data_IF_943618450437
#
_entry.id   IF_943618450437
#
_cell.length_a   1.000
_cell.length_b   1.000
_cell.length_c   1.000
_cell.angle_alpha   90.00
_cell.angle_beta   90.00
_cell.angle_gamma   90.00
#
_symmetry.space_group_name_H-M   'P 1'
#
loop_
_entity.id
_entity.type
_entity.pdbx_description
1 polymer ?
#
# COMPACT_ATOMS: atom_id res chain seq x y z
N UNK A 1 38.26 49.89 -18.86
CA UNK A 1 39.57 49.70 -18.14
C UNK A 1 39.43 48.60 -17.24
N UNK A 2 39.94 48.01 -17.82
CA UNK A 2 41.30 46.54 -16.97
C UNK A 2 41.42 46.53 -16.19
N UNK A 3 41.13 44.97 -15.52
CA UNK A 3 42.04 44.87 -14.34
C UNK A 3 42.24 43.17 -14.85
N UNK A 4 42.76 42.76 -15.34
CA UNK A 4 43.59 41.59 -15.54
C UNK A 4 44.37 41.10 -13.94
N UNK A 5 44.54 39.93 -13.60
CA UNK A 5 45.73 39.47 -12.70
C UNK A 5 45.30 38.01 -11.77
N UNK A 6 46.34 36.91 -12.94
CA UNK A 6 46.29 35.58 -12.72
C UNK A 6 47.41 35.19 -11.38
N UNK A 7 47.47 34.41 -11.04
CA UNK A 7 48.50 33.59 -11.27
C UNK A 7 48.26 31.51 -10.89
N UNK A 8 49.30 30.84 -11.54
CA UNK A 8 49.11 29.86 -11.43
C UNK A 8 48.62 28.70 -9.91
N UNK A 9 48.48 27.21 -10.36
CA UNK A 9 49.53 26.42 -10.31
C UNK A 9 48.70 25.27 -10.56
N UNK A 10 49.28 24.06 -11.49
CA UNK A 10 49.11 22.79 -11.78
C UNK A 10 48.04 21.97 -11.03
N UNK A 11 47.43 20.63 -12.17
CA UNK A 11 48.18 19.79 -12.16
C UNK A 11 46.47 18.77 -12.85
N UNK A 12 47.08 17.74 -13.94
CA UNK A 12 46.60 17.17 -14.81
C UNK A 12 45.30 16.15 -14.17
N UNK A 13 44.00 15.60 -14.93
CA UNK A 13 44.07 14.57 -15.78
C UNK A 13 42.53 14.54 -16.54
N UNK A 14 42.78 13.90 -17.94
CA UNK A 14 41.73 13.24 -18.75
C UNK A 14 40.43 12.61 -17.79
N UNK A 15 39.27 13.13 -18.91
CA UNK A 15 38.47 12.05 -19.66
C UNK A 15 37.64 12.09 -20.89
N UNK A 16 38.01 12.00 -21.75
CA UNK A 16 37.19 11.87 -23.16
C UNK A 16 35.62 12.56 -23.33
N UNK A 17 35.36 13.21 -24.10
CA UNK A 17 34.11 13.74 -25.03
C UNK A 17 34.05 12.55 -26.22
N UNK A 18 32.59 12.08 -25.48
CA UNK A 18 31.97 10.96 -27.44
C UNK A 18 31.07 12.02 -27.79
N UNK A 19 31.38 11.75 -29.15
CA UNK A 19 30.85 12.98 -30.00
C UNK A 19 29.54 11.84 -30.37
N UNK A 20 28.40 12.70 -30.18
CA UNK A 20 27.03 11.95 -30.71
C UNK A 20 27.22 11.93 -32.97
N UNK A 21 26.88 11.23 -33.31
CA UNK A 21 26.46 11.04 -34.57
C UNK A 21 24.83 10.38 -34.75
N UNK A 22 24.50 11.13 -35.22
CA UNK A 22 22.70 10.50 -35.92
C UNK A 22 23.18 9.23 -36.75
N UNK A 23 22.47 8.30 -36.51
CA UNK A 23 21.95 7.66 -37.29
C UNK A 23 19.90 7.15 -37.18
N UNK A 24 19.84 7.09 -38.32
CA UNK A 24 18.20 6.55 -38.52
C UNK A 24 18.10 5.07 -38.39
N UNK A 25 17.34 4.43 -37.50
CA UNK A 25 17.09 2.77 -37.79
C UNK A 25 16.57 2.36 -38.80
N UNK A 26 17.77 1.53 -39.20
CA UNK A 26 17.07 0.63 -40.93
C UNK A 26 16.03 -0.58 -39.92
N UNK A 27 15.27 -0.66 -40.99
CA UNK A 27 14.22 -1.89 -40.80
C UNK A 27 14.97 -2.82 -41.52
N UNK A 28 15.19 -3.92 -40.02
CA UNK A 28 15.48 -5.76 -40.39
C UNK A 28 14.28 -6.08 -40.16
N UNK A 29 13.45 -6.52 -40.63
CA UNK A 29 11.91 -7.06 -40.43
C UNK A 29 12.79 -8.98 -40.43
N UNK A 30 12.64 -9.44 -39.37
CA UNK A 30 13.03 -10.97 -38.85
C UNK A 30 12.49 -11.35 -37.75
N UNK A 31 11.00 -11.50 -37.68
CA UNK A 31 9.99 -11.92 -36.42
C UNK A 31 10.44 -13.38 -36.53
N UNK A 32 11.43 -13.81 -35.57
CA UNK A 32 11.97 -14.67 -35.05
C UNK A 32 11.19 -15.16 -33.23
N UNK A 33 9.47 -14.86 -33.17
CA UNK A 33 9.30 -15.36 -32.33
C UNK A 33 8.24 -16.02 -32.28
N UNK A 34 8.44 -17.47 -31.97
CA UNK A 34 7.45 -18.65 -31.65
C UNK A 34 6.29 -18.52 -30.65
N UNK A 35 5.05 -18.85 -30.92
CA UNK A 35 4.04 -18.56 -29.63
C UNK A 35 4.53 -19.44 -28.82
N UNK A 36 4.18 -19.46 -27.80
CA UNK A 36 4.40 -20.75 -26.26
C UNK A 36 3.93 -21.86 -26.52
N UNK A 37 4.76 -22.86 -26.34
CA UNK A 37 4.28 -24.22 -26.47
C UNK A 37 5.22 -24.86 -27.66
N UNK A 38 6.01 -23.79 -28.81
CA UNK A 38 6.84 -23.81 -29.63
C UNK A 38 8.04 -23.38 -29.80
N UNK A 39 8.79 -23.85 -30.18
CA UNK A 39 9.99 -23.54 -30.51
C UNK A 39 10.59 -23.50 -31.88
N UNK A 40 11.66 -22.78 -32.06
CA UNK A 40 12.11 -22.26 -33.53
C UNK A 40 12.91 -23.18 -33.64
N UNK A 41 12.78 -24.01 -35.06
CA UNK A 41 14.04 -25.10 -35.23
C UNK A 41 14.26 -24.50 -36.86
N UNK A 42 15.72 -24.31 -36.16
CA UNK A 42 16.99 -23.52 -37.41
C UNK A 42 16.88 -24.03 -38.67
N UNK A 43 16.40 -25.26 -38.85
CA UNK A 43 17.25 -26.29 -40.41
C UNK A 43 15.53 -26.28 -40.84
N UNK A 44 14.73 -26.26 -40.34
CA UNK A 44 13.26 -26.08 -40.99
C UNK A 44 12.28 -24.95 -41.13
N UNK A 45 13.19 -23.57 -40.55
CA UNK A 45 12.20 -22.74 -40.71
C UNK A 45 10.67 -22.48 -40.24
N UNK A 46 10.54 -23.37 -39.59
CA UNK A 46 9.62 -23.39 -38.93
C UNK A 46 9.48 -23.34 -36.90
N UNK A 47 8.34 -23.13 -36.74
CA UNK A 47 8.14 -23.05 -35.07
C UNK A 47 7.47 -25.08 -34.83
N UNK A 48 8.29 -25.45 -34.06
CA UNK A 48 7.85 -27.14 -33.83
C UNK A 48 7.68 -26.86 -31.99
N UNK A 49 6.43 -27.92 -32.25
CA UNK A 49 5.87 -28.11 -30.46
C UNK A 49 7.12 -28.81 -29.87
N UNK A 50 7.01 -28.19 -28.98
CA UNK A 50 7.82 -28.27 -27.81
C UNK A 50 6.74 -29.67 -27.28
N UNK A 51 7.88 -30.76 -26.36
CA UNK A 51 7.41 -31.68 -25.61
C UNK A 51 7.69 -31.17 -24.25
N UNK A 52 6.48 -30.92 -23.48
CA UNK A 52 6.39 -30.04 -22.24
C UNK A 52 6.17 -31.09 -20.97
N UNK A 53 6.48 -32.23 -21.52
CA UNK A 53 6.08 -34.26 -20.77
C UNK A 53 7.55 -34.55 -20.37
N UNK A 54 8.32 -33.60 -21.73
CA UNK A 54 9.81 -34.13 -21.00
C UNK A 54 10.79 -32.98 -20.37
N UNK A 55 10.28 -31.65 -21.04
CA UNK A 55 10.88 -30.71 -20.21
C UNK A 55 10.24 -29.73 -18.80
N UNK A 56 9.33 -30.26 -18.73
CA UNK A 56 8.60 -29.80 -17.48
C UNK A 56 8.79 -31.57 -16.24
N UNK A 57 9.41 -30.69 -15.22
CA UNK A 57 9.56 -32.13 -14.13
C UNK A 57 7.94 -31.93 -13.63
N UNK A 58 7.36 -33.07 -13.54
CA UNK A 58 6.41 -33.53 -12.83
C UNK A 58 5.04 -31.99 -13.55
N UNK A 59 5.17 -32.23 -14.52
CA UNK A 59 3.64 -31.24 -15.74
C UNK A 59 2.66 -31.55 -15.44
N UNK A 60 2.58 -33.01 -14.69
CA UNK A 60 0.92 -33.37 -13.83
C UNK A 60 1.04 -33.21 -12.57
N UNK A 61 0.27 -32.79 -11.76
CA UNK A 61 -0.33 -33.56 -10.39
C UNK A 61 -1.14 -34.21 -9.95
N UNK A 62 -0.84 -35.29 -8.95
CA UNK A 62 -1.61 -36.30 -8.39
C UNK A 62 -1.22 -37.67 -9.56
N UNK A 63 -2.47 -38.45 -9.13
CA UNK A 63 -1.74 -39.62 -10.55
C UNK A 63 -2.72 -39.37 -11.53
N UNK A 64 -2.01 -38.52 -12.48
CA UNK A 64 -2.43 -37.97 -14.04
C UNK A 64 -1.29 -38.08 -14.33
N UNK A 65 -1.05 -38.94 -15.83
CA UNK A 65 -0.12 -39.29 -16.63
C UNK A 65 -0.40 -37.74 -17.86
N UNK A 66 1.16 -37.04 -18.18
CA UNK A 66 1.33 -36.59 -19.27
C UNK A 66 1.41 -37.24 -20.48
N UNK A 67 0.52 -36.50 -21.26
CA UNK A 67 0.30 -36.59 -22.95
C UNK A 67 0.93 -35.55 -23.77
N UNK A 68 1.66 -35.24 -24.67
CA UNK A 68 2.14 -34.34 -25.28
C UNK A 68 1.03 -33.79 -26.47
N UNK A 69 1.11 -32.70 -26.76
CA UNK A 69 -0.03 -32.03 -27.83
C UNK A 69 0.31 -30.54 -28.43
N UNK A 70 -0.25 -30.58 -29.44
CA UNK A 70 0.19 -29.55 -29.86
C UNK A 70 -0.11 -28.35 -29.31
N UNK A 71 1.13 -27.65 -29.05
CA UNK A 71 0.82 -26.22 -28.22
C UNK A 71 1.06 -26.38 -27.08
N UNK A 72 1.21 -27.80 -26.20
CA UNK A 72 1.27 -27.63 -24.94
C UNK A 72 1.37 -29.12 -24.39
N UNK A 73 0.63 -29.10 -23.33
CA UNK A 73 0.73 -30.97 -22.62
C UNK A 73 -0.98 -31.37 -21.75
N UNK A 74 -1.40 -32.01 -22.05
CA UNK A 74 -1.95 -32.96 -21.87
C UNK A 74 -1.71 -33.86 -20.23
N UNK A 75 -3.01 -33.87 -19.49
CA UNK A 75 -2.77 -34.26 -17.94
C UNK A 75 -3.88 -35.27 -17.77
N UNK A 76 -4.26 -36.55 -18.21
CA UNK A 76 -5.23 -37.69 -18.06
C UNK A 76 -4.91 -38.66 -16.98
N UNK A 77 -6.29 -38.89 -16.23
CA UNK A 77 -6.33 -40.19 -15.18
C UNK A 77 -5.58 -41.17 -15.80
N UNK A 78 -5.07 -41.99 -14.92
CA UNK A 78 -4.49 -43.62 -14.90
C UNK A 78 -5.38 -44.74 -15.31
N UNK A 79 -6.15 -44.30 -15.63
CA UNK A 79 -7.92 -45.41 -15.94
C UNK A 79 -7.99 -45.01 -17.72
N UNK A 80 -7.63 -44.41 -17.87
CA UNK A 80 -7.90 -44.90 -19.70
C UNK A 80 -7.23 -45.82 -20.71
N UNK A 81 -7.88 -46.81 -20.66
CA UNK A 81 -7.63 -48.20 -21.35
C UNK A 81 -7.19 -47.10 -23.18
N UNK A 82 -6.17 -47.93 -23.46
CA UNK A 82 -5.60 -47.66 -24.94
C UNK A 82 -5.94 -48.74 -25.92
N UNK A 83 -6.77 -48.28 -27.18
CA UNK A 83 -6.83 -49.13 -27.96
C UNK A 83 -5.73 -49.60 -29.21
N UNK A 84 -5.46 -50.49 -29.52
CA UNK A 84 -4.03 -50.23 -30.81
C UNK A 84 -4.34 -50.11 -32.07
N UNK A 85 -3.98 -49.51 -32.71
CA UNK A 85 -4.31 -49.88 -34.14
C UNK A 85 -4.12 -50.37 -35.06
N UNK A 86 -4.63 -50.84 -36.07
CA UNK A 86 -3.93 -51.58 -37.08
C UNK A 86 -3.27 -50.83 -38.43
N UNK A 87 -2.22 -51.59 -38.82
CA UNK A 87 -1.28 -51.45 -39.75
C UNK A 87 -1.82 -51.87 -40.93
N UNK A 88 -1.25 -51.15 -41.91
CA UNK A 88 -1.70 -52.02 -43.54
C UNK A 88 -1.71 -52.75 -44.11
N UNK A 89 -2.28 -52.95 -45.45
CA UNK A 89 -1.46 -54.27 -46.19
C UNK A 89 -3.08 -54.35 -47.51
N UNK A 90 -3.03 -54.85 -48.53
CA UNK A 90 -2.49 -53.91 -49.79
C UNK A 90 -3.23 -54.63 -51.16
N UNK A 91 -2.71 -54.47 -52.43
CA UNK A 91 -3.85 -53.90 -53.45
C UNK A 91 -4.86 -55.43 -54.10
N UNK A 92 -5.88 -54.81 -54.29
CA UNK A 92 -6.73 -55.69 -55.53
C UNK A 92 -5.94 -56.13 -56.60
N UNK A 93 -6.77 -57.44 -56.78
CA UNK A 93 -7.36 -58.29 -58.22
C UNK A 93 -7.42 -59.24 -57.80
N UNK A 94 -8.28 -60.37 -59.41
CA UNK A 94 -10.08 -60.25 -59.66
C UNK A 94 -10.51 -61.51 -60.15
N UNK A 95 -12.02 -61.49 -60.12
CA UNK A 95 -12.02 -62.38 -60.92
C UNK A 95 -13.51 -62.70 -61.55
N UNK A 96 -14.29 -62.79 -62.95
CA UNK A 96 -15.14 -63.34 -63.38
C UNK A 96 -16.06 -64.40 -62.19
N UNK A 97 -17.53 -64.38 -62.32
CA UNK A 97 -18.27 -64.28 -63.94
C UNK A 97 -20.09 -64.45 -63.73
N UNK A 98 -20.44 -64.07 -64.67
CA UNK A 98 -21.67 -64.69 -65.22
C UNK A 98 -22.72 -65.47 -64.03
N UNK A 99 -24.20 -65.32 -64.26
CA UNK A 99 -24.67 -65.49 -65.91
C UNK A 99 -26.13 -64.75 -65.73
N UNK A 100 -26.48 -64.60 -67.56
CA UNK A 100 -27.60 -64.69 -68.13
C UNK A 100 -29.13 -64.22 -67.09
N UNK A 101 -29.98 -62.99 -67.71
CA UNK A 101 -30.81 -63.47 -68.59
C UNK A 101 -31.17 -61.88 -69.08
N UNK A 102 -32.43 -62.24 -70.47
CA UNK A 102 -33.41 -61.45 -71.10
C UNK A 102 -33.45 -60.77 -71.49
N UNK A 103 -33.58 -60.35 -72.91
CA UNK A 103 -33.75 -59.32 -73.63
C UNK A 103 -34.93 -58.47 -73.62
N UNK A 104 -35.54 -57.80 -73.71
CA UNK A 104 -37.04 -56.67 -74.72
C UNK A 104 -37.45 -55.35 -73.93
N UNK A 105 -37.39 -54.03 -74.36
CA UNK A 105 -37.81 -53.57 -75.69
C UNK A 105 -37.05 -52.10 -75.11
N UNK A 106 -36.46 -51.39 -75.75
CA UNK A 106 -36.36 -49.77 -76.29
C UNK A 106 -37.32 -49.08 -74.41
N UNK A 107 -35.92 -48.18 -74.16
CA UNK A 107 -35.86 -46.89 -73.71
C UNK A 107 -34.78 -46.74 -74.08
N UNK A 108 -34.95 -45.35 -74.59
CA UNK A 108 -33.42 -44.61 -75.23
C UNK A 108 -32.80 -43.66 -74.16
N UNK A 109 -33.01 -43.73 -73.54
CA UNK A 109 -32.21 -42.95 -72.30
C UNK A 109 -31.40 -43.93 -71.28
N UNK A 110 -30.61 -43.82 -70.19
CA UNK A 110 -29.73 -44.30 -69.48
C UNK A 110 -31.37 -45.04 -68.06
N UNK A 111 -30.94 -45.20 -67.06
CA UNK A 111 -31.75 -45.54 -66.04
C UNK A 111 -31.33 -44.25 -65.45
N UNK A 112 -32.35 -43.67 -65.02
CA UNK A 112 -32.58 -42.42 -64.47
C UNK A 112 -32.86 -40.84 -64.69
N UNK A 113 -33.15 -41.56 -66.36
CA UNK A 113 -33.40 -40.05 -67.55
C UNK A 113 -34.61 -40.25 -68.48
N UNK A 114 -35.40 -39.03 -68.50
CA UNK A 114 -37.07 -39.42 -69.47
C UNK A 114 -35.88 -39.05 -71.00
N UNK A 115 -37.11 -39.31 -72.36
CA UNK A 115 -36.52 -38.84 -73.44
C UNK A 115 -37.66 -37.99 -73.37
N UNK A 116 -37.42 -36.52 -73.40
CA UNK A 116 -38.22 -35.25 -73.92
C UNK A 116 -37.69 -34.93 -75.21
N UNK A 117 -38.36 -35.40 -76.36
CA UNK A 117 -38.06 -35.25 -77.67
C UNK A 117 -36.90 -35.57 -78.23
N UNK A 118 -36.07 -36.50 -77.80
CA UNK A 118 -35.01 -37.32 -78.39
C UNK A 118 -33.70 -36.72 -77.74
N UNK A 119 -34.41 -36.28 -76.82
CA UNK A 119 -32.69 -36.27 -75.53
C UNK A 119 -33.34 -36.00 -74.45
N UNK A 120 -32.12 -36.55 -73.84
CA UNK A 120 -32.21 -37.75 -71.95
C UNK A 120 -32.09 -36.40 -71.44
N UNK A 121 -33.45 -36.24 -70.43
CA UNK A 121 -33.43 -35.10 -69.44
C UNK A 121 -33.45 -36.06 -68.18
N UNK A 122 -32.87 -35.41 -66.79
CA UNK A 122 -32.74 -36.12 -65.41
C UNK A 122 -34.26 -35.96 -65.25
N UNK A 123 -34.69 -37.10 -64.79
CA UNK A 123 -35.88 -37.35 -63.89
C UNK A 123 -35.44 -36.65 -62.32
N UNK A 124 -36.41 -35.80 -61.99
CA UNK A 124 -36.29 -35.05 -60.89
C UNK A 124 -37.39 -35.76 -60.05
N UNK A 125 -36.49 -37.18 -59.16
CA UNK A 125 -37.30 -38.08 -58.44
C UNK A 125 -37.78 -37.36 -57.59
N UNK A 126 -37.25 -36.44 -57.07
CA UNK A 126 -37.67 -35.23 -55.85
C UNK A 126 -38.91 -35.15 -55.51
N UNK A 127 -39.21 -34.44 -56.84
CA UNK A 127 -40.49 -33.96 -57.13
C UNK A 127 -41.76 -34.89 -57.69
N UNK A 128 -41.08 -35.77 -58.43
CA UNK A 128 -42.42 -36.80 -58.85
C UNK A 128 -42.50 -37.79 -57.08
N UNK A 129 -41.73 -37.92 -56.44
CA UNK A 129 -41.60 -38.06 -55.14
C UNK A 129 -42.33 -40.06 -55.77
N UNK A 130 -40.82 -40.19 -56.62
CA UNK A 130 -40.18 -41.78 -57.10
C UNK A 130 -38.65 -41.37 -56.32
N UNK A 131 -38.53 -41.56 -54.94
CA UNK A 131 -37.72 -42.02 -54.20
C UNK A 131 -38.17 -42.30 -52.93
N UNK A 132 -36.66 -43.36 -52.20
CA UNK A 132 -37.56 -44.49 -51.32
C UNK A 132 -36.60 -43.15 -49.95
N UNK A 133 -36.28 -42.32 -50.16
CA UNK A 133 -35.88 -41.68 -48.66
C UNK A 133 -36.96 -41.55 -47.84
N UNK A 134 -36.50 -41.90 -46.29
CA UNK A 134 -37.19 -41.47 -45.47
C UNK A 134 -37.73 -40.24 -44.21
N UNK A 135 -38.82 -40.26 -44.05
CA UNK A 135 -39.38 -38.48 -44.00
C UNK A 135 -38.58 -37.87 -42.99
N UNK A 136 -37.68 -38.60 -42.24
CA UNK A 136 -36.57 -37.43 -41.40
C UNK A 136 -35.32 -37.12 -42.31
N UNK A 137 -35.38 -37.37 -43.81
CA UNK A 137 -34.29 -37.56 -44.44
C UNK A 137 -34.37 -36.46 -45.62
N UNK A 138 -33.70 -35.41 -46.25
CA UNK A 138 -34.39 -34.91 -47.44
C UNK A 138 -33.66 -35.36 -48.87
N UNK A 139 -34.66 -35.28 -49.80
CA UNK A 139 -34.27 -36.06 -51.32
C UNK A 139 -33.67 -34.71 -51.94
N UNK A 140 -31.97 -35.06 -52.62
CA UNK A 140 -31.66 -34.36 -53.74
C UNK A 140 -31.32 -34.75 -54.36
N UNK A 141 -32.38 -33.84 -55.50
CA UNK A 141 -32.26 -34.82 -56.98
C UNK A 141 -30.03 -34.51 -57.80
N UNK A 142 -29.78 -35.44 -58.31
CA UNK A 142 -28.84 -35.75 -59.08
C UNK A 142 -28.40 -36.05 -60.32
N UNK A 143 -27.42 -36.13 -60.99
CA UNK A 143 -27.70 -36.45 -62.64
C UNK A 143 -27.75 -38.02 -62.79
N UNK A 144 -28.81 -38.46 -62.97
CA UNK A 144 -29.25 -39.79 -63.13
C UNK A 144 -29.76 -40.53 -61.89
N UNK A 145 -30.03 -39.99 -60.96
CA UNK A 145 -30.36 -40.70 -59.72
C UNK A 145 -30.82 -39.58 -58.63
N UNK A 146 -31.25 -39.56 -57.64
CA UNK A 146 -31.40 -39.07 -56.49
C UNK A 146 -30.55 -39.40 -54.91
N UNK A 147 -30.12 -38.60 -53.73
CA UNK A 147 -29.31 -38.68 -52.86
C UNK A 147 -30.54 -38.47 -51.91
N UNK A 148 -30.18 -39.54 -50.68
CA UNK A 148 -31.00 -38.98 -49.04
C UNK A 148 -29.95 -38.03 -48.09
N UNK A 149 -30.15 -37.19 -47.99
CA UNK A 149 -29.63 -36.74 -47.47
C UNK A 149 -29.82 -36.03 -45.79
N UNK A 150 -29.34 -36.42 -44.58
CA UNK A 150 -29.74 -36.11 -43.23
C UNK A 150 -30.01 -34.11 -42.78
N UNK A 151 -31.02 -33.74 -42.91
CA UNK A 151 -30.86 -32.07 -42.44
C UNK A 151 -29.53 -31.75 -41.57
N UNK A 152 -29.51 -30.19 -41.85
CA UNK A 152 -28.06 -29.74 -41.10
C UNK A 152 -27.75 -29.98 -39.97
N UNK A 153 -26.93 -30.39 -38.94
CA UNK A 153 -26.86 -30.88 -37.81
C UNK A 153 -27.06 -32.16 -37.26
N UNK A 154 -27.21 -33.22 -38.43
CA UNK A 154 -27.69 -34.73 -38.10
C UNK A 154 -26.82 -35.67 -38.84
N UNK A 155 -26.52 -36.85 -38.39
CA UNK A 155 -26.16 -37.57 -39.25
C UNK A 155 -26.37 -38.88 -39.37
N UNK A 156 -26.21 -39.64 -40.47
CA UNK A 156 -27.33 -40.80 -41.08
C UNK A 156 -26.05 -42.10 -40.54
N UNK A 157 -26.84 -43.24 -39.54
CA UNK A 157 -26.18 -43.86 -38.67
C UNK A 157 -27.38 -45.30 -39.27
N UNK A 158 -26.73 -45.95 -40.00
CA UNK A 158 -27.81 -46.70 -41.05
C UNK A 158 -28.61 -46.23 -41.71
N UNK A 159 -30.15 -46.19 -41.58
CA UNK A 159 -31.16 -45.47 -42.31
C UNK A 159 -31.63 -44.27 -41.72
N UNK A 160 -31.32 -44.16 -40.31
CA UNK A 160 -32.38 -42.97 -39.19
C UNK A 160 -30.99 -41.79 -39.28
N UNK A 161 -31.81 -40.81 -39.21
CA UNK A 161 -30.45 -39.13 -38.91
C UNK A 161 -30.65 -39.12 -37.44
N UNK A 162 -29.76 -38.94 -37.11
CA UNK A 162 -29.30 -39.24 -35.49
C UNK A 162 -28.89 -37.73 -35.37
N UNK A 163 -28.92 -37.32 -34.57
CA UNK A 163 -28.70 -35.61 -33.89
C UNK A 163 -27.09 -35.77 -33.38
N UNK A 164 -26.17 -34.81 -34.09
CA UNK A 164 -25.29 -34.51 -33.97
C UNK A 164 -24.86 -33.55 -32.63
N UNK A 165 -24.31 -34.84 -31.59
CA UNK A 165 -24.03 -34.33 -30.01
C UNK A 165 -22.56 -33.17 -30.39
N UNK A 166 -23.14 -32.24 -30.61
CA UNK A 166 -21.61 -30.95 -30.38
C UNK A 166 -20.89 -30.63 -28.98
N UNK A 167 -21.79 -30.94 -28.50
CA UNK A 167 -20.88 -31.10 -26.87
C UNK A 167 -19.82 -32.13 -26.28
N UNK A 168 -19.79 -33.15 -27.29
CA UNK A 168 -18.69 -34.14 -27.91
C UNK A 168 -17.54 -33.78 -27.41
N UNK A 169 -17.16 -33.17 -28.79
CA UNK A 169 -16.61 -31.74 -29.38
C UNK A 169 -15.73 -30.37 -28.62
N UNK A 170 -16.20 -30.09 -27.92
CA UNK A 170 -15.75 -29.15 -26.99
C UNK A 170 -16.08 -27.88 -27.96
N UNK A 171 -17.02 -27.48 -28.35
CA UNK A 171 -17.32 -26.31 -28.78
C UNK A 171 -17.52 -25.23 -28.33
N UNK A 172 -17.83 -25.27 -27.25
CA UNK A 172 -18.19 -23.88 -25.88
C UNK A 172 -17.00 -24.04 -25.37
N UNK A 173 -16.58 -22.48 -24.81
CA UNK A 173 -15.55 -22.36 -23.90
C UNK A 173 -15.72 -22.64 -22.74
N UNK A 174 -17.22 -22.34 -21.95
CA UNK A 174 -17.98 -22.79 -21.07
C UNK A 174 -19.41 -24.21 -20.61
N UNK A 175 -20.13 -23.85 -20.53
CA UNK A 175 -20.97 -25.14 -20.66
C UNK A 175 -21.83 -25.19 -22.34
N UNK A 176 -21.81 -26.14 -22.77
CA UNK A 176 -22.73 -26.56 -24.01
C UNK A 176 -23.66 -27.21 -23.65
N UNK A 177 -24.99 -27.06 -23.67
CA UNK A 177 -25.97 -27.61 -24.13
C UNK A 177 -26.45 -28.14 -25.72
N UNK A 178 -26.80 -29.14 -25.85
CA UNK A 178 -26.85 -30.00 -26.81
C UNK A 178 -28.85 -29.82 -27.52
N UNK A 179 -29.01 -29.51 -28.55
CA UNK A 179 -30.47 -29.77 -29.08
C UNK A 179 -30.33 -30.47 -30.09
N UNK A 180 -32.03 -30.61 -30.57
CA UNK A 180 -31.95 -31.68 -31.90
C UNK A 180 -32.05 -30.59 -33.00
N UNK A 181 -30.93 -30.88 -34.04
CA UNK A 181 -30.49 -30.18 -35.21
C UNK A 181 -29.38 -28.72 -34.55
N UNK A 182 -28.82 -28.45 -33.51
CA UNK A 182 -27.51 -27.67 -33.09
C UNK A 182 -27.57 -27.64 -31.65
N UNK A 183 -26.60 -27.03 -31.08
CA UNK A 183 -26.47 -26.13 -29.70
C UNK A 183 -26.25 -24.86 -29.48
N UNK A 184 -25.91 -24.68 -27.96
CA UNK A 184 -25.97 -22.94 -27.50
C UNK A 184 -25.24 -23.56 -26.72
N UNK A 185 -24.16 -22.76 -26.60
CA UNK A 185 -23.50 -22.28 -25.69
C UNK A 185 -23.78 -21.49 -24.34
N UNK A 186 -23.44 -21.90 -23.15
CA UNK A 186 -23.56 -20.58 -21.72
C UNK A 186 -22.53 -20.83 -21.43
N UNK A 187 -22.47 -19.43 -20.32
CA UNK A 187 -21.40 -18.95 -20.09
C UNK A 187 -21.62 -19.12 -18.62
N UNK A 188 -20.45 -19.30 -17.52
CA UNK A 188 -20.56 -19.06 -16.29
C UNK A 188 -20.68 -17.94 -15.33
N UNK A 189 -21.72 -17.45 -14.36
CA UNK A 189 -22.32 -16.59 -14.00
C UNK A 189 -20.85 -15.42 -13.76
N UNK A 190 -21.00 -14.16 -14.03
CA UNK A 190 -19.58 -13.40 -14.33
C UNK A 190 -19.00 -13.21 -15.85
N UNK A 191 -19.73 -13.83 -16.39
CA UNK A 191 -19.15 -14.16 -17.87
C UNK A 191 -20.85 -13.37 -18.83
N UNK A 192 -20.42 -13.33 -20.06
CA UNK A 192 -21.49 -12.78 -20.81
C UNK A 192 -20.68 -13.45 -22.40
N UNK A 193 -21.78 -14.38 -23.27
CA UNK A 193 -21.66 -14.85 -24.67
C UNK A 193 -20.77 -14.06 -25.45
N UNK A 194 -19.68 -13.99 -26.38
CA UNK A 194 -19.01 -13.44 -26.79
C UNK A 194 -19.79 -13.38 -28.55
N UNK A 195 -20.05 -12.28 -29.33
CA UNK A 195 -20.69 -12.39 -30.53
C UNK A 195 -20.22 -13.18 -31.51
N UNK A 196 -19.02 -14.60 -31.15
CA UNK A 196 -19.25 -15.64 -31.70
C UNK A 196 -19.91 -16.94 -31.51
N UNK A 197 -20.85 -16.55 -30.22
CA UNK A 197 -21.57 -17.67 -29.56
C UNK A 197 -20.77 -18.67 -29.06
N UNK A 198 -19.95 -19.11 -28.64
CA UNK A 198 -18.56 -19.88 -28.51
C UNK A 198 -17.92 -19.85 -27.21
N UNK A 199 -17.91 -18.51 -27.15
CA UNK A 199 -16.74 -17.73 -25.92
C UNK A 199 -17.22 -17.27 -25.06
N UNK A 200 -16.79 -16.92 -24.08
CA UNK A 200 -17.07 -16.36 -22.80
C UNK A 200 -16.17 -15.49 -22.60
N UNK A 201 -16.83 -13.92 -22.28
CA UNK A 201 -15.70 -12.72 -21.81
C UNK A 201 -16.49 -12.66 -20.90
N UNK A 202 -15.11 -12.37 -20.01
CA UNK A 202 -15.72 -11.79 -18.57
C UNK A 202 -16.35 -10.27 -18.49
N UNK A 203 -17.03 -10.07 -17.26
CA UNK A 203 -18.29 -8.79 -17.19
C UNK A 203 -17.34 -8.33 -16.16
N UNK A 204 -16.76 -7.19 -16.63
CA UNK A 204 -16.40 -6.21 -15.51
C UNK A 204 -17.53 -5.61 -14.98
N UNK A 205 -17.86 -5.99 -14.06
CA UNK A 205 -18.68 -5.41 -12.87
C UNK A 205 -18.91 -4.14 -12.35
N UNK A 206 -17.41 -3.60 -12.79
CA UNK A 206 -17.11 -2.35 -11.94
C UNK A 206 -17.39 -1.37 -13.05
N UNK A 207 -17.47 -1.52 -14.20
CA UNK A 207 -18.17 -0.70 -15.45
C UNK A 207 -19.74 -0.75 -15.39
N UNK A 208 -20.58 -1.59 -15.21
CA UNK A 208 -21.93 -1.92 -14.89
C UNK A 208 -22.38 -0.61 -13.39
N UNK A 209 -21.82 -0.75 -12.64
CA UNK A 209 -21.42 0.14 -10.85
C UNK A 209 -21.93 -0.84 -10.25
N UNK A 210 -20.24 -1.45 -9.79
CA UNK A 210 -20.49 -2.43 -8.73
C UNK A 210 -20.70 -1.40 -7.42
N UNK A 211 -20.97 -2.32 -6.61
CA UNK A 211 -21.82 -1.76 -5.17
C UNK A 211 -20.30 -1.30 -4.43
N UNK A 212 -19.52 -1.43 -4.58
CA UNK A 212 -18.28 -0.62 -4.02
C UNK A 212 -18.19 0.91 -3.50
N UNK A 213 -17.88 1.14 -2.23
CA UNK A 213 -17.78 2.27 -1.50
C UNK A 213 -16.92 3.30 -2.59
N UNK A 214 -15.53 2.61 -2.40
CA UNK A 214 -14.25 3.41 -2.95
C UNK A 214 -13.92 3.24 -4.12
N UNK A 215 -12.97 2.00 -4.04
CA UNK A 215 -12.55 1.03 -5.28
C UNK A 215 -13.42 0.25 -5.80
N UNK A 216 -13.21 0.25 -7.12
CA UNK A 216 -13.60 -1.09 -7.61
C UNK A 216 -12.19 -1.99 -8.04
N UNK A 217 -12.47 -3.47 -8.32
CA UNK A 217 -11.12 -3.86 -9.33
C UNK A 217 -11.73 -4.97 -9.36
N UNK A 218 -11.93 -5.11 -10.98
CA UNK A 218 -12.67 -6.30 -11.81
C UNK A 218 -11.59 -7.05 -11.45
N UNK A 219 -11.77 -8.29 -11.51
CA UNK A 219 -10.95 -9.83 -11.54
C UNK A 219 -11.85 -10.87 -12.23
N UNK A 220 -11.48 -11.84 -12.71
CA UNK A 220 -11.69 -12.91 -13.55
C UNK A 220 -13.17 -13.60 -12.72
N UNK A 221 -14.01 -13.63 -13.58
CA UNK A 221 -15.66 -13.90 -13.23
C UNK A 221 -16.05 -13.71 -11.79
N UNK A 222 -15.40 -12.33 -11.22
CA UNK A 222 -15.85 -11.59 -10.55
C UNK A 222 -15.33 -9.85 -9.81
N UNK A 223 -15.85 -9.55 -8.99
CA UNK A 223 -14.57 -8.18 -8.77
C UNK A 223 -14.33 -8.36 -7.29
N UNK A 224 -13.90 -7.69 -6.85
CA UNK A 224 -13.33 -7.10 -5.41
C UNK A 224 -13.28 -5.66 -5.29
N UNK A 225 -13.90 -5.35 -4.60
CA UNK A 225 -13.89 -4.02 -3.70
C UNK A 225 -12.55 -3.63 -2.61
N UNK A 226 -11.96 -2.45 -2.73
CA UNK A 226 -10.61 -2.17 -2.17
C UNK A 226 -10.99 -0.66 -1.68
N UNK A 227 -10.51 -0.70 -0.20
CA UNK A 227 -10.50 0.80 0.39
C UNK A 227 -9.01 2.00 0.31
N UNK A 228 -9.42 3.01 -0.03
CA UNK A 228 -8.15 4.08 0.15
C UNK A 228 -7.64 3.55 1.32
N UNK A 229 -6.18 4.42 1.47
CA UNK A 229 -5.46 4.44 2.86
C UNK A 229 -6.34 5.00 4.13
N UNK A 230 -6.50 4.63 4.83
CA UNK A 230 -6.52 5.36 6.41
C UNK A 230 -8.45 4.13 6.94
N UNK A 231 -8.58 3.75 5.80
CA UNK A 231 -9.98 2.62 5.71
C UNK A 231 -9.67 1.45 5.88
N UNK A 232 -10.44 0.15 6.08
CA UNK A 232 -10.73 -1.13 6.26
C UNK A 232 -11.73 -0.96 5.58
N UNK A 233 -12.17 -2.57 5.30
CA UNK A 233 -13.44 -3.08 4.47
C UNK A 233 -14.34 -3.55 5.65
N UNK A 234 -15.16 -3.44 5.51
CA UNK A 234 -16.66 -3.75 6.10
C UNK A 234 -17.22 -5.78 5.76
N UNK A 235 -17.28 -6.18 6.74
CA UNK A 235 -17.69 -7.36 6.87
C UNK A 235 -18.70 -7.66 5.27
N UNK A 236 -19.44 -6.97 5.30
CA UNK A 236 -19.94 -7.00 3.75
C UNK A 236 -19.26 -6.92 1.99
N UNK A 237 -18.02 -6.50 2.57
CA UNK A 237 -17.09 -6.73 1.18
C UNK A 237 -17.32 -5.39 0.61
N UNK A 238 -18.46 -4.38 0.69
CA UNK A 238 -18.51 -3.66 -0.17
C UNK A 238 -17.93 -2.31 0.42
N UNK A 239 -18.33 -2.09 1.96
CA UNK A 239 -18.27 -0.68 2.80
C UNK A 239 -17.10 -0.46 2.98
N UNK A 240 -16.21 0.83 3.30
CA UNK A 240 -15.37 1.31 3.69
C UNK A 240 -15.36 2.05 5.24
N UNK A 241 -15.18 1.18 6.13
CA UNK A 241 -15.09 2.16 7.04
C UNK A 241 -13.80 2.81 7.93
N UNK A 242 -13.87 3.99 8.67
CA UNK A 242 -12.75 5.06 8.77
C UNK A 242 -12.04 4.06 9.61
N UNK A 243 -10.57 3.61 9.67
CA UNK A 243 -9.93 3.42 10.61
C UNK A 243 -9.61 4.09 12.23
N UNK A 244 -10.45 3.79 13.34
CA UNK A 244 -9.79 4.73 14.84
C UNK A 244 -8.84 4.29 14.93
N UNK A 245 -7.75 5.34 14.31
CA UNK A 245 -6.24 5.57 15.06
C UNK A 245 -6.03 5.63 16.42
N UNK A 246 -6.68 6.57 16.96
CA UNK A 246 -7.04 7.05 18.34
C UNK A 246 -7.67 6.01 19.13
N UNK A 247 -8.11 5.07 18.51
CA UNK A 247 -8.99 4.13 19.80
C UNK A 247 -7.49 2.98 19.72
N UNK A 248 -6.90 2.70 18.81
CA UNK A 248 -5.82 1.54 18.85
C UNK A 248 -4.59 2.03 19.35
N UNK A 249 -4.35 3.27 19.66
CA UNK A 249 -2.84 3.45 20.58
C UNK A 249 -3.05 4.61 20.85
N UNK A 250 -3.09 4.90 22.41
CA UNK A 250 -2.80 6.54 22.96
C UNK A 250 -1.88 6.68 23.13
N UNK A 251 -0.30 6.17 22.08
CA UNK A 251 0.94 6.75 22.40
C UNK A 251 1.11 7.44 20.86
N UNK A 252 -0.21 7.70 20.16
CA UNK A 252 0.27 8.15 18.55
C UNK A 252 0.41 9.74 18.77
N UNK A 253 -0.09 10.22 19.89
CA UNK A 253 0.26 11.53 19.97
C UNK A 253 0.86 11.98 21.45
N UNK A 254 1.25 12.99 21.41
CA UNK A 254 2.28 12.97 22.85
C UNK A 254 1.09 14.09 23.62
N UNK A 255 -0.32 14.33 23.12
CA UNK A 255 -1.23 15.22 24.09
C UNK A 255 -2.34 14.14 23.97
N UNK A 256 -3.07 14.98 23.24
CA UNK A 256 -4.55 14.35 21.83
C UNK A 256 -4.51 14.23 20.13
N UNK A 257 -5.27 12.81 20.45
CA UNK A 257 -5.39 12.64 19.36
C UNK A 257 -6.74 12.49 18.79
N UNK A 258 -7.14 13.10 17.62
CA UNK A 258 -8.04 13.29 16.79
C UNK A 258 -8.16 12.43 16.02
N UNK A 259 -9.26 11.26 15.77
CA UNK A 259 -9.88 10.77 14.83
C UNK A 259 -10.47 11.39 13.54
N UNK A 260 -9.93 11.31 12.37
CA UNK A 260 -10.53 12.20 11.29
C UNK A 260 -10.51 11.11 9.40
N UNK A 261 -11.49 11.34 9.08
CA UNK A 261 -11.76 10.43 8.09
C UNK A 261 -10.43 9.79 7.26
N UNK A 262 -9.93 8.68 7.07
CA UNK A 262 -9.11 8.64 6.62
C UNK A 262 -7.38 8.81 7.10
N UNK A 263 -7.14 9.37 8.16
CA UNK A 263 -6.26 9.87 8.72
C UNK A 263 -6.79 10.36 10.33
N UNK A 264 -5.93 10.07 10.85
CA UNK A 264 -5.25 10.66 12.65
C UNK A 264 -4.84 12.47 12.37
N UNK A 265 -4.97 13.46 13.45
CA UNK A 265 -4.24 14.68 13.55
C UNK A 265 -4.25 14.48 15.28
N UNK A 266 -2.99 14.83 15.59
CA UNK A 266 -2.41 15.53 16.81
C UNK A 266 -2.98 16.95 16.96
N UNK A 267 -3.08 17.17 18.23
CA UNK A 267 -3.72 18.78 18.94
C UNK A 267 -2.76 18.77 20.15
N UNK A 268 -2.40 19.84 20.06
CA UNK A 268 -1.31 20.38 21.73
C UNK A 268 -2.27 21.64 22.07
N UNK A 269 -1.88 21.48 23.32
CA UNK A 269 -3.18 22.15 24.08
C UNK A 269 -1.99 23.93 24.06
N UNK A 270 -3.23 24.89 24.50
CA UNK A 270 -2.54 26.38 24.35
C UNK A 270 -1.11 26.56 24.89
N UNK A 271 -0.51 27.31 24.44
CA UNK A 271 1.02 27.55 23.99
C UNK A 271 1.68 26.59 23.83
N UNK A 272 1.90 25.21 23.61
CA UNK A 272 2.17 24.49 22.75
C UNK A 272 1.89 24.59 20.87
N UNK A 273 3.07 24.20 20.47
CA UNK A 273 2.86 23.83 18.93
C UNK A 273 3.52 22.40 18.39
N UNK A 274 2.51 21.82 17.87
CA UNK A 274 2.44 20.79 17.35
C UNK A 274 4.07 20.43 16.40
N UNK A 275 5.45 19.62 16.62
CA UNK A 275 6.38 19.61 16.02
C UNK A 275 5.85 17.85 14.76
N UNK A 276 6.70 18.29 13.94
CA UNK A 276 6.57 17.05 12.62
C UNK A 276 6.61 15.62 13.54
N UNK A 277 7.07 15.67 14.44
CA UNK A 277 7.80 14.64 15.32
C UNK A 277 6.18 13.92 16.28
N UNK A 278 5.01 14.51 15.98
CA UNK A 278 3.88 14.81 17.22
C UNK A 278 4.35 14.65 18.37
N UNK A 279 5.60 15.80 18.94
CA UNK A 279 5.21 16.03 20.51
C UNK A 279 4.69 17.54 20.60
N UNK A 280 4.43 18.41 21.33
CA UNK A 280 4.11 19.41 21.85
C UNK A 280 5.43 19.69 22.15
N UNK A 281 5.82 20.96 21.77
CA UNK A 281 7.34 22.24 22.43
C UNK A 281 5.99 23.32 22.52
N UNK A 282 6.79 23.48 23.87
CA UNK A 282 6.22 25.17 24.92
C UNK A 282 6.71 26.30 22.92
N UNK A 283 5.88 27.01 23.02
CA UNK A 283 5.95 28.34 22.40
C UNK A 283 6.66 29.52 23.37
N UNK A 284 7.64 29.78 22.64
CA UNK A 284 8.41 30.91 23.48
C UNK A 284 7.84 32.53 23.23
N UNK A 285 7.12 32.91 24.05
CA UNK A 285 6.89 34.09 23.66
C UNK A 285 6.95 35.16 24.01
N UNK A 286 8.55 34.92 24.46
CA UNK A 286 9.39 36.59 24.49
C UNK A 286 10.56 36.36 23.68
N UNK A 287 10.45 35.08 22.87
CA UNK A 287 11.31 34.98 21.57
C UNK A 287 10.84 35.34 20.29
N UNK A 288 9.35 34.81 20.47
CA UNK A 288 8.45 35.63 19.29
C UNK A 288 8.17 36.76 19.18
N UNK A 289 8.15 37.47 20.15
CA UNK A 289 7.19 38.73 20.48
C UNK A 289 5.96 38.81 20.73
N UNK A 290 5.17 38.03 21.03
CA UNK A 290 3.43 37.69 21.30
C UNK A 290 3.24 38.02 22.69
N UNK A 291 4.40 38.31 23.47
CA UNK A 291 3.97 38.20 25.11
C UNK A 291 3.35 39.93 25.12
N UNK A 292 2.80 39.95 25.81
CA UNK A 292 2.19 41.08 26.58
C UNK A 292 2.65 42.22 27.53
N UNK A 293 3.52 41.93 27.85
CA UNK A 293 4.55 42.43 28.81
C UNK A 293 4.62 43.89 28.32
N UNK A 294 4.35 44.70 29.39
CA UNK A 294 5.02 46.56 29.40
C UNK A 294 6.31 46.08 28.99
N UNK A 295 6.39 47.71 28.54
CA UNK A 295 7.96 48.44 28.88
C UNK A 295 8.84 48.54 30.08
N UNK A 296 7.88 48.41 30.98
CA UNK A 296 8.89 48.23 32.85
C UNK A 296 9.08 46.80 32.72
N UNK A 297 8.28 45.71 32.35
CA UNK A 297 8.59 44.35 32.76
C UNK A 297 9.55 44.07 31.43
N UNK A 298 10.00 42.95 32.22
CA UNK A 298 10.75 41.67 31.42
C UNK A 298 9.99 40.42 31.08
N UNK A 299 9.88 40.04 29.87
CA UNK A 299 9.52 38.74 29.63
C UNK A 299 10.15 37.62 29.81
N UNK A 300 9.63 36.68 30.73
CA UNK A 300 10.33 35.06 31.17
C UNK A 300 8.95 33.95 30.37
N UNK A 301 10.16 33.02 29.49
CA UNK A 301 9.29 32.17 29.03
C UNK A 301 8.83 31.11 29.77
N UNK A 302 7.36 30.28 30.19
CA UNK A 302 7.42 29.27 31.15
C UNK A 302 6.81 28.02 29.69
N UNK A 303 6.67 26.88 30.43
CA UNK A 303 5.91 25.83 30.16
C UNK A 303 4.74 26.07 30.12
N UNK A 304 3.78 26.35 28.86
CA UNK A 304 2.48 26.68 28.20
C UNK A 304 2.31 27.92 28.61
N UNK A 305 3.30 29.07 28.61
CA UNK A 305 2.85 30.62 28.05
C UNK A 305 3.97 31.49 28.57
N UNK A 306 3.52 32.64 29.61
CA UNK A 306 4.93 33.34 29.45
C UNK A 306 4.81 33.92 31.01
N UNK A 307 5.44 34.81 31.63
CA UNK A 307 5.29 35.88 32.86
C UNK A 307 5.87 37.02 32.52
N UNK A 308 5.36 38.51 32.61
CA UNK A 308 5.52 39.97 33.00
C UNK A 308 6.36 39.66 34.10
N UNK A 309 7.37 40.00 34.36
CA UNK A 309 8.44 40.42 35.79
C UNK A 309 8.35 41.96 35.92
N UNK A 310 8.33 42.69 36.93
CA UNK A 310 8.86 44.51 36.59
C UNK A 310 10.12 44.36 36.97
N UNK A 311 10.71 45.49 36.06
CA UNK A 311 12.35 45.56 35.75
C UNK A 311 12.84 45.89 37.45
N UNK A 312 11.99 46.88 38.30
CA UNK A 312 12.82 46.71 39.36
C UNK A 312 11.97 46.14 40.60
N UNK A 313 12.39 44.72 40.75
CA UNK A 313 11.94 43.92 42.13
C UNK A 313 12.33 43.86 43.43
N UNK A 314 12.85 44.63 43.64
CA UNK A 314 13.47 45.09 44.99
C UNK A 314 12.78 46.05 46.01
N UNK A 315 12.17 45.27 46.97
CA UNK A 315 11.21 46.02 47.99
C UNK A 315 12.13 46.66 49.09
N UNK A 316 12.14 47.65 49.51
CA UNK A 316 12.96 48.25 50.22
C UNK A 316 13.34 47.60 51.71
N UNK A 317 14.13 47.61 52.44
CA UNK A 317 15.86 48.52 52.25
C UNK A 317 16.44 47.79 50.77
N UNK A 318 16.11 47.42 50.39
CA UNK A 318 17.04 46.86 49.06
C UNK A 318 17.28 47.67 48.16
N UNK A 319 18.50 48.12 47.69
CA UNK A 319 18.37 48.43 46.44
C UNK A 319 18.56 47.42 45.08
N UNK A 320 18.33 48.30 43.87
CA UNK A 320 18.73 47.25 42.69
C UNK A 320 19.89 47.73 42.37
N UNK A 321 20.87 46.56 42.04
CA UNK A 321 22.28 46.86 41.65
C UNK A 321 22.48 46.37 39.89
N UNK A 322 21.54 44.94 39.72
CA UNK A 322 21.51 44.85 38.32
C UNK A 322 19.48 44.54 38.79
N UNK A 323 19.50 43.91 36.92
CA UNK A 323 18.58 43.37 36.66
C UNK A 323 17.70 42.67 37.32
N UNK A 324 18.27 41.29 37.74
CA UNK A 324 18.21 40.65 38.77
C UNK A 324 18.71 40.22 40.76
N UNK A 325 19.48 41.23 40.67
CA UNK A 325 20.39 41.41 41.89
C UNK A 325 19.72 42.41 42.71
N UNK A 326 19.52 42.24 43.81
CA UNK A 326 18.91 43.63 45.12
C UNK A 326 20.23 43.29 46.09
N UNK A 327 20.62 44.66 46.46
CA UNK A 327 21.48 44.57 47.35
C UNK A 327 20.81 45.04 48.72
N UNK A 328 21.44 44.94 49.90
CA UNK A 328 21.25 45.48 51.25
C UNK A 328 22.50 46.43 51.42
N UNK A 329 22.29 47.82 51.48
CA UNK A 329 23.22 48.60 51.81
C UNK A 329 23.78 48.75 53.12
N UNK A 330 25.22 48.38 53.48
CA UNK A 330 25.31 48.63 55.01
C UNK A 330 24.83 50.24 55.68
N UNK A 331 25.01 51.04 55.00
CA UNK A 331 24.52 52.81 55.79
C UNK A 331 23.31 52.51 55.76
N UNK A 332 22.04 51.56 55.50
CA UNK A 332 20.91 51.44 55.91
C UNK A 332 20.91 50.10 57.03
N UNK A 333 19.85 51.48 58.82
CA UNK A 333 20.08 50.27 59.95
C UNK A 333 19.24 49.34 59.78
N UNK A 334 17.97 49.03 58.70
CA UNK A 334 16.99 48.30 58.68
C UNK A 334 17.72 46.66 57.51
N UNK A 335 19.31 47.22 57.30
CA UNK A 335 20.10 46.34 56.82
C UNK A 335 20.59 45.20 57.78
N UNK A 336 21.07 45.03 58.66
CA UNK A 336 21.44 44.90 59.57
C UNK A 336 21.34 43.56 59.75
N UNK A 337 20.20 42.81 59.87
CA UNK A 337 19.91 41.33 60.36
C UNK A 337 19.14 41.05 58.94
N UNK A 338 19.50 41.48 57.74
CA UNK A 338 18.85 40.90 56.67
C UNK A 338 20.10 40.33 55.83
N UNK A 339 19.21 39.61 54.98
CA UNK A 339 20.50 38.79 53.62
C UNK A 339 21.25 40.35 53.22
N UNK A 340 22.54 40.19 53.07
CA UNK A 340 23.08 41.50 51.76
C UNK A 340 22.77 41.29 50.45
N UNK A 341 22.50 40.65 50.14
CA UNK A 341 21.90 40.64 48.65
C UNK A 341 21.14 39.37 48.31
N UNK A 342 19.93 39.77 47.57
CA UNK A 342 18.52 38.91 47.07
C UNK A 342 19.14 38.71 45.32
N UNK A 343 19.27 37.43 45.12
CA UNK A 343 19.36 36.91 43.26
C UNK A 343 17.73 36.53 43.09
N UNK A 344 17.06 37.33 42.24
CA UNK A 344 16.56 36.55 41.32
C UNK A 344 16.53 36.18 40.37
N UNK A 345 15.82 34.51 40.27
CA UNK A 345 16.21 33.42 38.90
C UNK A 345 14.67 32.91 38.86
N UNK A 346 14.19 32.45 37.58
CA UNK A 346 13.09 31.83 37.37
C UNK A 346 13.90 31.00 36.21
N UNK A 347 12.55 29.79 36.97
CA UNK A 347 12.58 28.74 35.78
C UNK A 347 11.37 27.86 35.53
N UNK A 348 10.93 27.21 34.02
CA UNK A 348 10.34 26.39 34.76
C UNK A 348 10.58 25.03 34.96
N UNK A 349 9.21 24.43 34.96
CA UNK A 349 9.20 22.09 35.02
C UNK A 349 8.02 21.68 34.60
N UNK A 350 7.86 20.69 34.11
CA UNK A 350 6.49 19.87 33.48
C UNK A 350 6.44 19.04 34.82
N UNK A 351 5.02 19.18 34.88
CA UNK A 351 3.78 18.27 36.22
C UNK A 351 4.61 17.17 36.03
N UNK A 352 4.39 16.45 37.31
CA UNK A 352 3.99 15.22 37.39
C UNK A 352 5.57 14.31 37.00
N UNK A 353 6.45 15.17 37.11
CA UNK A 353 7.83 14.74 37.06
C UNK A 353 8.86 13.91 38.03
N UNK A 354 8.99 12.83 37.53
CA UNK A 354 9.45 11.43 38.50
C UNK A 354 10.69 12.12 39.62
N UNK A 355 10.32 11.32 40.98
CA UNK A 355 10.98 11.91 42.03
C UNK A 355 11.97 10.73 42.95
N UNK A 356 12.69 11.23 43.54
CA UNK A 356 13.51 12.67 43.89
C UNK A 356 14.02 12.45 42.44
N UNK A 357 14.23 14.10 41.92
CA UNK A 357 14.65 14.61 41.06
C UNK A 357 15.52 15.81 41.27
N UNK A 358 16.42 15.90 40.74
CA UNK A 358 17.72 17.08 40.72
C UNK A 358 16.85 18.28 40.00
N UNK A 359 16.88 19.47 40.75
CA UNK A 359 16.31 20.49 39.74
C UNK A 359 16.76 21.57 39.50
N UNK A 360 17.47 22.46 40.26
CA UNK A 360 18.15 23.48 40.66
C UNK A 360 19.82 23.14 41.32
N UNK A 361 20.77 23.24 40.25
CA UNK A 361 22.12 23.54 41.56
C UNK A 361 22.80 24.46 41.78
N UNK A 362 22.72 25.30 42.63
CA UNK A 362 23.04 26.62 43.61
C UNK A 362 24.73 25.99 43.45
N UNK A 363 25.15 27.44 43.14
CA UNK A 363 26.65 27.45 43.46
C UNK A 363 26.55 28.72 43.62
N UNK A 364 27.86 28.85 44.91
CA UNK A 364 28.42 30.78 45.16
C UNK A 364 29.26 31.53 44.15
N UNK A 365 29.21 32.20 44.17
CA UNK A 365 30.12 33.19 43.47
C UNK A 365 31.31 33.79 43.66
N UNK A 366 31.27 33.65 44.63
CA UNK A 366 32.60 34.34 46.14
C UNK A 366 32.89 33.17 46.87
N UNK A 367 33.98 32.70 47.00
CA UNK A 367 34.85 31.77 48.04
C UNK A 367 35.63 32.48 48.74
N UNK A 368 35.09 32.74 49.81
CA UNK A 368 36.26 33.23 50.93
C UNK A 368 37.74 32.18 51.00
N UNK A 369 38.72 32.45 51.44
CA UNK A 369 39.72 31.31 52.01
C UNK A 369 39.32 31.32 53.45
N UNK A 370 38.72 29.73 53.37
CA UNK A 370 38.59 29.81 55.42
C UNK A 370 37.28 29.81 55.63
N UNK A 371 36.27 29.81 54.49
CA UNK A 371 34.66 30.42 55.23
C UNK A 371 34.34 28.68 54.46
N UNK A 372 33.43 28.74 55.43
CA UNK A 372 32.09 27.13 55.47
C UNK A 372 30.92 27.95 54.92
N UNK A 373 30.37 27.43 53.84
CA UNK A 373 29.08 27.65 53.11
C UNK A 373 28.26 26.48 53.59
N UNK A 374 26.99 26.89 54.06
CA UNK A 374 25.76 26.38 54.34
C UNK A 374 24.42 26.91 53.14
N UNK A 375 23.70 25.50 52.88
CA UNK A 375 23.06 26.08 52.28
C UNK A 375 21.47 25.77 53.02
N UNK A 376 20.44 26.54 52.88
CA UNK A 376 19.33 25.79 53.48
C UNK A 376 17.83 26.61 52.36
N UNK A 377 17.10 26.03 52.81
CA UNK A 377 15.17 27.06 52.42
C UNK A 377 14.95 27.41 53.35
N UNK A 378 15.09 29.07 53.55
CA UNK A 378 14.19 29.91 54.21
C UNK A 378 12.92 30.31 54.02
N UNK A 379 12.19 30.05 52.90
CA UNK A 379 11.20 29.90 52.83
C UNK A 379 10.76 29.88 51.99
N UNK A 380 9.35 29.27 51.57
CA UNK A 380 8.26 28.83 50.30
C UNK A 380 8.34 27.17 49.70
N UNK A 381 8.23 27.01 51.21
CA UNK A 381 8.05 25.30 50.86
C UNK A 381 7.66 25.31 52.09
N UNK A 382 6.35 24.74 51.97
CA UNK A 382 5.45 25.14 52.91
C UNK A 382 4.58 23.68 53.23
N UNK A 383 5.13 22.77 51.86
CA UNK A 383 4.59 21.18 51.96
C UNK A 383 5.64 20.51 52.56
N UNK A 384 7.23 20.76 52.16
CA UNK A 384 8.30 19.64 51.61
C UNK A 384 8.02 19.49 50.87
N UNK A 385 7.82 20.07 49.51
CA UNK A 385 8.09 19.41 48.37
C UNK A 385 9.71 19.68 47.89
N UNK A 386 10.27 20.08 48.48
CA UNK A 386 11.89 20.32 47.74
C UNK A 386 12.48 20.13 49.40
N UNK A 387 13.73 19.45 49.38
CA UNK A 387 15.00 19.58 50.30
C UNK A 387 16.49 19.99 49.40
N UNK A 388 17.41 20.25 50.17
CA UNK A 388 18.48 20.59 50.09
C UNK A 388 19.75 19.65 49.80
N UNK A 389 20.16 19.48 48.97
CA UNK A 389 21.07 18.39 49.21
C UNK A 389 22.44 18.41 49.34
N UNK A 390 23.57 18.98 50.10
CA UNK A 390 25.12 19.62 50.19
C UNK A 390 25.37 18.72 49.19
N UNK A 391 26.43 19.38 48.06
CA UNK A 391 27.86 18.53 47.30
C UNK A 391 28.47 19.27 48.04
N UNK A 392 29.17 20.22 48.01
CA UNK A 392 30.40 20.32 48.73
C UNK A 392 30.17 22.09 48.91
N UNK A 393 31.65 22.46 49.41
CA UNK A 393 31.53 23.66 50.41
C UNK A 393 31.23 25.07 49.49
N UNK A 394 30.89 24.79 48.30
CA UNK A 394 30.47 25.59 47.25
C UNK A 394 29.41 25.42 46.11
N UNK A 395 28.56 24.29 46.33
CA UNK A 395 27.73 23.66 45.69
C UNK A 395 26.43 23.17 46.43
N UNK A 396 25.06 23.18 46.17
CA UNK A 396 24.43 22.18 46.16
C UNK A 396 23.16 22.16 45.03
N UNK A 397 22.61 21.16 45.39
CA UNK A 397 21.20 20.70 45.01
C UNK A 397 20.26 20.83 45.22
N UNK A 398 19.35 21.45 44.76
CA UNK A 398 17.58 21.70 45.25
C UNK A 398 17.10 20.27 44.44
N UNK A 399 16.37 19.61 45.40
CA UNK A 399 15.95 18.24 44.83
C UNK A 399 13.96 17.95 45.51
N UNK A 400 13.31 17.46 44.21
CA UNK A 400 12.16 17.87 44.01
C UNK A 400 11.83 16.38 44.76
N UNK A 401 11.04 16.28 46.72
CA UNK A 401 11.40 15.10 47.10
C UNK A 401 9.46 14.45 46.35
N UNK A 402 8.54 15.31 46.24
CA UNK A 402 7.43 14.81 45.98
C UNK A 402 6.95 15.28 44.83
N UNK A 403 6.27 14.70 43.87
CA UNK A 403 5.84 14.57 42.57
C UNK A 403 4.78 16.14 42.80
N UNK A 404 4.91 16.92 42.18
CA UNK A 404 3.98 18.15 41.53
C UNK A 404 3.18 18.37 40.78
N UNK A 405 1.90 18.36 40.35
CA UNK A 405 1.15 18.97 39.52
C UNK A 405 0.83 19.86 38.92
N UNK A 406 0.89 20.89 38.17
CA UNK A 406 0.62 22.23 37.64
C UNK A 406 -1.17 22.42 37.50
N UNK A 407 -0.73 23.92 36.85
CA UNK A 407 -0.57 25.04 36.57
C UNK A 407 0.00 25.57 38.69
N UNK A 408 1.03 25.75 38.63
CA UNK A 408 1.32 26.04 39.98
C UNK A 408 2.91 26.79 40.37
N UNK A 409 2.96 27.75 40.90
CA UNK A 409 4.02 28.51 41.09
C UNK A 409 4.65 28.69 42.70
N UNK A 410 5.95 28.18 42.86
CA UNK A 410 6.71 28.17 43.99
C UNK A 410 7.47 29.60 43.73
N UNK A 411 7.70 29.88 45.43
CA UNK A 411 8.60 31.40 45.10
C UNK A 411 9.86 30.90 46.72
N UNK A 412 10.38 30.07 45.76
CA UNK A 412 11.75 29.45 47.08
C UNK A 412 12.72 30.69 47.36
N UNK A 413 12.85 31.00 48.91
CA UNK A 413 14.28 31.93 49.25
C UNK A 413 15.51 30.52 49.72
N UNK A 414 16.11 30.68 48.44
CA UNK A 414 17.18 29.73 49.00
C UNK A 414 18.30 30.25 49.84
N UNK A 415 18.74 30.04 50.71
CA UNK A 415 19.90 31.28 51.92
C UNK A 415 20.96 30.25 51.76
N UNK A 416 22.01 30.78 51.19
CA UNK A 416 23.56 30.98 51.69
C UNK A 416 23.71 31.62 52.96
N UNK A 417 24.27 30.52 53.85
CA UNK A 417 24.83 31.01 55.07
C UNK A 417 26.53 30.92 54.94
N UNK A 418 27.50 32.12 54.99
CA UNK A 418 29.04 31.96 54.71
C UNK A 418 29.53 32.70 56.21
N UNK A 419 30.35 31.62 56.70
CA UNK A 419 30.53 31.50 58.08
C UNK A 419 32.37 31.78 58.22
N UNK A 420 33.26 32.72 58.38
CA UNK A 420 34.26 32.82 58.48
C UNK A 420 35.38 32.88 60.02
N UNK A 421 35.46 31.89 60.18
CA UNK A 421 36.18 31.84 61.69
C UNK A 421 36.83 32.36 61.82
N UNK A 422 37.79 32.69 61.37
CA UNK A 422 38.96 33.16 61.41
C UNK A 422 39.18 34.54 61.30
N UNK A 423 37.91 35.25 60.42
CA UNK A 423 38.05 36.67 60.42
C UNK A 423 36.40 37.15 61.23
N UNK A 424 35.98 36.09 61.90
CA UNK A 424 34.88 36.76 62.77
C UNK A 424 33.46 37.15 61.65
N UNK A 425 33.26 36.44 60.64
CA UNK A 425 32.77 37.48 59.63
C UNK A 425 31.36 36.14 59.20
N UNK A 426 30.16 36.65 59.87
CA UNK A 426 29.40 35.82 58.89
C UNK A 426 28.23 37.14 57.65
N UNK A 427 28.21 36.17 56.75
CA UNK A 427 27.14 36.50 55.84
C UNK A 427 26.32 36.21 55.31
N UNK A 428 25.16 36.57 54.91
CA UNK A 428 23.72 35.37 54.33
C UNK A 428 23.81 36.37 52.63
N UNK A 429 23.42 35.16 51.82
CA UNK A 429 22.91 35.97 50.85
C UNK A 429 21.69 35.10 50.31
N UNK A 430 20.61 35.41 49.57
CA UNK A 430 19.54 35.08 49.30
C UNK A 430 19.27 34.45 48.00
N UNK A 431 18.93 33.37 47.59
CA UNK A 431 18.45 33.14 45.34
C UNK A 431 17.37 33.16 45.99
N UNK A 432 16.36 34.13 45.52
CA UNK A 432 14.97 33.66 45.26
C UNK A 432 15.07 33.19 44.06
N UNK A 433 13.93 31.78 44.04
CA UNK A 433 13.72 31.11 42.60
C UNK A 433 12.41 30.96 42.65
N UNK A 434 11.96 31.42 41.83
CA UNK A 434 10.75 31.41 41.27
C UNK A 434 11.07 30.22 40.16
N UNK A 435 10.02 28.61 40.71
CA UNK A 435 10.12 27.85 39.49
C UNK A 435 8.28 27.89 39.11
N UNK A 436 7.97 27.45 38.05
CA UNK A 436 6.51 27.07 37.39
C UNK A 436 6.59 26.09 37.03
N UNK A 437 5.50 25.45 37.55
CA UNK A 437 4.95 24.18 36.96
C UNK A 437 4.52 24.15 36.17
N UNK A 438 4.40 24.01 34.81
CA UNK A 438 3.32 23.88 33.78
C UNK A 438 2.21 22.62 34.29
N UNK A 439 1.23 22.97 33.42
CA UNK A 439 0.07 22.06 33.42
C UNK A 439 0.57 20.78 33.51
N UNK A 440 1.37 20.34 31.87
CA UNK A 440 1.05 19.23 31.67
C UNK A 440 2.79 18.12 31.86
N UNK A 441 3.32 17.21 31.56
CA UNK A 441 4.26 16.81 31.87
C UNK A 441 5.15 16.29 31.02
N UNK A 442 4.98 16.63 29.88
CA UNK A 442 5.85 16.91 28.48
C UNK A 442 6.80 18.26 28.62
#
# INVERSE_FOLDING_TARGET
MRGVCVPLLCMCVSLVLHCAISQAPEESDTYMECTDGYQWDVQTEHCKDVNECETIPEACKGEMKCFNHYGGYLCLPRSASVIPAPAPDPPSQPEDSLPDEVTEPYNSCPLGYESQGGRCVDIDECQRDQHDCLPSQHCLNTQGGFICQCPDGYRKVGTECIDIDECRYRYCQHRCVNYPGSFICQCEPGFQLAGNNRSCIDVNECDMGAPCQQRCTNTYGTFVCRCEQGYELGSDGFSCKDIDECGFSSFLCQYQCVNEPGKFSCVCPEGYQLQRTRLCQDVNECETGTHQCTERQSCINTNGGYRCVDNNRCKDPYIQVSNNRCVCPVSKPACRDQPLSIVHRYMSMTSNRLVPSDIFQIQTTSVHPGAHNTFRIRSGDDNSDFYIRQINNISAMLVLAQSVTGPKEYVLDLEMVSINPIMNYQSSSVLRLSIYVGPHSF
#
